data_IF_889338807024
#
_entry.id   IF_889338807024
#
_cell.length_a   1.000
_cell.length_b   1.000
_cell.length_c   1.000
_cell.angle_alpha   90.00
_cell.angle_beta   90.00
_cell.angle_gamma   90.00
#
_symmetry.space_group_name_H-M   'P 1'
#
loop_
_entity.id
_entity.type
_entity.pdbx_description
1 polymer ?
#
# COMPACT_ATOMS: atom_id res chain seq x y z
N UNK A 1 -1.50 14.43 -3.00
CA UNK A 1 -1.15 13.66 -3.73
C UNK A 1 -2.16 12.97 -5.13
N UNK A 2 -1.01 12.98 -5.96
CA UNK A 2 -1.97 12.86 -7.46
C UNK A 2 -1.70 11.18 -7.91
N UNK A 3 -2.28 11.39 -8.67
CA UNK A 3 -2.23 9.56 -9.65
C UNK A 3 -0.65 10.11 -10.15
N UNK A 4 0.02 9.05 -10.41
CA UNK A 4 1.41 8.61 -10.84
C UNK A 4 1.56 7.63 -11.33
N UNK A 5 2.77 7.05 -11.53
CA UNK A 5 3.46 5.72 -11.92
C UNK A 5 4.65 5.49 -11.15
N UNK A 6 4.87 4.28 -10.92
CA UNK A 6 6.41 4.14 -10.03
C UNK A 6 6.95 2.99 -10.53
N UNK A 7 8.38 2.78 -10.34
CA UNK A 7 8.60 1.22 -10.53
C UNK A 7 9.04 0.78 -9.54
N UNK A 8 8.24 -0.34 -9.66
CA UNK A 8 8.66 -1.50 -8.15
C UNK A 8 9.47 -2.80 -9.00
N UNK A 9 10.47 -2.33 -8.57
CA UNK A 9 11.60 -3.61 -9.12
C UNK A 9 11.61 -4.13 -10.23
N UNK A 10 11.95 -3.08 -11.22
CA UNK A 10 11.75 -3.55 -12.40
C UNK A 10 10.04 -2.90 -13.56
N UNK A 11 8.61 -3.37 -12.15
CA UNK A 11 7.93 -3.18 -13.16
C UNK A 11 7.12 -1.71 -13.09
N UNK A 12 6.37 -1.29 -13.83
CA UNK A 12 5.69 -0.08 -13.80
C UNK A 12 4.43 -0.09 -13.26
N UNK A 13 3.94 0.38 -12.02
CA UNK A 13 2.81 0.79 -10.95
C UNK A 13 2.29 1.86 -11.40
N UNK A 14 0.82 1.97 -12.04
CA UNK A 14 0.36 3.32 -11.57
C UNK A 14 -0.70 3.45 -10.59
N UNK A 15 -0.32 4.09 -9.95
CA UNK A 15 -1.08 4.85 -8.44
C UNK A 15 -2.49 5.98 -9.14
N UNK A 16 -3.91 5.45 -8.51
CA UNK A 16 -4.65 6.12 -9.15
C UNK A 16 -5.48 5.94 -7.63
N UNK A 17 -5.94 7.60 -7.38
CA UNK A 17 -6.70 8.53 -6.02
C UNK A 17 -8.15 8.16 -6.67
N UNK A 18 -9.18 7.33 -6.37
CA UNK A 18 -10.27 7.14 -6.75
C UNK A 18 -11.38 7.30 -5.78
N UNK A 19 -12.82 7.44 -5.81
CA UNK A 19 -13.72 7.40 -4.82
C UNK A 19 -13.94 5.59 -4.80
N UNK A 20 -14.64 5.60 -3.51
CA UNK A 20 -14.98 4.17 -3.62
C UNK A 20 -15.87 3.56 -4.88
N UNK A 21 -16.87 4.30 -5.16
CA UNK A 21 -18.29 4.05 -6.13
C UNK A 21 -17.60 4.35 -7.68
N UNK A 22 -16.25 4.96 -8.03
CA UNK A 22 -15.31 4.88 -8.96
C UNK A 22 -14.41 2.71 -9.49
N UNK A 23 -14.70 2.24 -8.18
CA UNK A 23 -13.95 0.67 -8.81
C UNK A 23 -14.94 -0.33 -7.70
N UNK A 24 -14.71 -1.08 -8.36
CA UNK A 24 -15.67 -2.31 -7.99
C UNK A 24 -14.64 -3.61 -6.54
N UNK A 25 -13.24 -2.78 -6.75
CA UNK A 25 -12.42 -3.34 -5.73
C UNK A 25 -12.52 -2.38 -4.44
N UNK A 26 -13.14 -1.23 -4.65
CA UNK A 26 -13.09 -0.70 -3.43
C UNK A 26 -15.00 -0.63 -3.00
N UNK A 27 -15.51 -0.48 -3.42
CA UNK A 27 -17.48 0.17 -3.43
C UNK A 27 -17.40 -1.45 -2.39
N UNK A 28 -18.40 -0.72 -1.39
CA UNK A 28 -18.93 -1.37 -0.40
C UNK A 28 -17.62 -2.40 0.52
N UNK A 29 -16.61 -1.97 -0.09
CA UNK A 29 -15.66 -3.11 0.40
C UNK A 29 -15.22 -2.24 1.74
N UNK A 30 -14.63 -3.32 2.57
CA UNK A 30 -13.94 -2.54 4.11
C UNK A 30 -12.55 -2.08 4.09
N UNK A 31 -12.32 -1.19 2.81
CA UNK A 31 -10.97 -1.17 2.54
C UNK A 31 -10.57 0.41 2.10
N UNK A 32 -9.64 0.87 1.76
CA UNK A 32 -8.92 2.06 1.87
C UNK A 32 -7.80 2.18 0.81
N UNK A 33 -7.70 1.25 0.52
CA UNK A 33 -6.60 0.96 -0.66
C UNK A 33 -6.27 -0.74 -0.91
N UNK A 34 -6.18 -0.98 -2.59
CA UNK A 34 -5.78 -1.95 -3.13
C UNK A 34 -5.01 -2.30 -3.87
N UNK A 35 -4.07 -3.47 -4.06
CA UNK A 35 -3.02 -3.83 -5.24
C UNK A 35 -3.52 -4.75 -5.83
N UNK A 36 -3.89 -4.53 -6.94
CA UNK A 36 -4.07 -5.29 -8.33
C UNK A 36 -2.55 -6.15 -8.86
N UNK A 37 -2.06 -6.55 -8.40
CA UNK A 37 -0.78 -7.35 -8.88
C UNK A 37 -1.22 -7.73 -10.44
N UNK A 38 -2.40 -8.18 -10.93
CA UNK A 38 -2.62 -8.18 -12.27
C UNK A 38 -2.73 -7.75 -13.57
N UNK A 39 -3.36 -6.02 -13.08
CA UNK A 39 -2.92 -4.48 -13.60
C UNK A 39 -1.88 -4.41 -13.73
N UNK A 40 -1.24 -4.09 -12.03
CA UNK A 40 0.28 -3.58 -11.83
C UNK A 40 -0.70 -2.37 -11.55
N UNK A 41 -1.66 -1.98 -10.65
CA UNK A 41 -2.38 -0.98 -10.25
C UNK A 41 -2.81 -1.12 -8.75
N UNK A 42 -2.34 0.31 -8.48
CA UNK A 42 -2.65 0.43 -7.10
C UNK A 42 -3.82 1.43 -6.67
N UNK A 43 -4.90 1.16 -6.08
CA UNK A 43 -6.03 2.18 -5.63
C UNK A 43 -5.71 2.61 -4.23
N UNK A 44 -6.21 4.10 -3.99
CA UNK A 44 -6.37 4.39 -3.05
C UNK A 44 -7.32 5.46 -2.67
N UNK A 45 -8.03 4.80 -1.89
CA UNK A 45 -9.95 5.60 -1.69
C UNK A 45 -9.98 6.95 -1.14
N UNK A 46 -10.33 7.67 -1.76
CA UNK A 46 -10.75 9.22 -1.48
C UNK A 46 -11.07 9.41 -0.52
N UNK A 47 -11.26 10.04 0.78
CA UNK A 47 -12.06 10.02 2.08
C UNK A 47 -13.48 9.95 1.64
N UNK A 48 -14.09 8.64 2.52
CA UNK A 48 -15.52 8.16 2.46
C UNK A 48 -16.33 9.03 3.33
N UNK A 49 -17.76 9.18 2.89
CA UNK A 49 -18.26 10.58 3.58
C UNK A 49 -18.72 9.82 5.12
N UNK A 50 -18.16 8.48 5.67
CA UNK A 50 -18.30 8.21 7.13
C UNK A 50 -17.22 8.53 7.53
N UNK A 51 -16.30 8.78 7.44
CA UNK A 51 -14.75 8.68 7.57
C UNK A 51 -14.61 10.08 9.25
N UNK A 52 -14.50 9.87 9.64
CA UNK A 52 -13.94 10.96 10.65
C UNK A 52 -12.63 11.02 11.19
N UNK A 53 -11.95 10.68 10.13
CA UNK A 53 -10.71 11.58 10.43
C UNK A 53 -10.19 12.68 10.13
N UNK A 54 -9.22 13.66 10.84
CA UNK A 54 -9.61 14.97 10.67
C UNK A 54 -8.13 15.29 9.67
N UNK A 55 -7.08 14.66 9.59
CA UNK A 55 -6.00 14.67 8.52
C UNK A 55 -5.39 13.27 7.69
N UNK A 56 -6.86 13.40 6.62
CA UNK A 56 -7.40 12.09 5.81
C UNK A 56 -5.94 12.16 4.85
N UNK A 57 -4.77 13.24 4.58
CA UNK A 57 -4.02 13.35 3.60
C UNK A 57 -2.61 12.66 4.53
N UNK A 58 -2.64 12.55 5.73
CA UNK A 58 -1.94 11.86 6.45
C UNK A 58 -2.10 10.14 5.89
N UNK A 59 -3.46 10.35 6.33
CA UNK A 59 -3.51 8.63 6.23
C UNK A 59 -3.38 8.01 5.29
N UNK A 60 -3.90 8.72 3.64
CA UNK A 60 -3.50 8.57 2.24
C UNK A 60 -2.04 8.01 1.97
N UNK A 61 -0.69 8.66 2.78
CA UNK A 61 0.12 8.35 2.90
C UNK A 61 0.53 6.69 3.34
N UNK A 62 -0.32 6.48 4.58
CA UNK A 62 -0.22 5.03 5.30
C UNK A 62 -0.88 4.23 4.61
N UNK A 63 -1.73 4.23 4.02
CA UNK A 63 -2.47 3.54 2.70
C UNK A 63 -1.54 3.49 1.46
N UNK A 64 -0.75 4.27 1.11
CA UNK A 64 0.03 4.18 -0.16
C UNK A 64 1.20 3.39 0.44
N UNK A 65 1.64 3.47 1.16
CA UNK A 65 3.15 2.73 2.04
C UNK A 65 2.89 1.53 2.26
N UNK A 66 1.24 0.93 2.33
CA UNK A 66 1.08 -0.24 3.27
C UNK A 66 0.94 -1.11 1.36
N UNK A 67 -0.18 -0.39 0.57
CA UNK A 67 -0.31 -1.11 -0.87
C UNK A 67 0.99 -0.88 -1.78
N UNK A 68 2.23 -0.57 -1.53
CA UNK A 68 3.38 -0.37 -2.24
C UNK A 68 4.37 -1.47 -1.83
N UNK A 69 3.73 -2.00 0.01
CA UNK A 69 4.71 -3.07 0.54
C UNK A 69 4.56 -4.50 -0.09
N UNK A 70 2.86 -4.61 -0.58
CA UNK A 70 2.12 -5.38 -1.29
C UNK A 70 2.83 -5.81 -2.58
N UNK A 71 3.15 -4.66 -3.36
CA UNK A 71 3.40 -4.91 -4.95
C UNK A 71 5.21 -5.23 -4.96
N UNK A 72 5.97 -4.64 -3.66
CA UNK A 72 7.35 -5.23 -3.74
C UNK A 72 7.64 -6.56 -3.36
N UNK A 73 6.33 -7.34 -2.42
CA UNK A 73 6.64 -8.77 -1.91
C UNK A 73 6.03 -9.20 -3.29
N UNK A 74 4.85 -9.34 -3.56
CA UNK A 74 4.60 -9.90 -5.18
C UNK A 74 5.58 -9.64 -6.38
N UNK A 75 6.16 -8.09 -6.25
CA UNK A 75 7.48 -8.20 -7.41
C UNK A 75 8.32 -9.24 -7.09
N UNK A 76 9.21 -9.16 -5.83
CA UNK A 76 10.23 -10.15 -5.10
C UNK A 76 9.89 -11.25 -5.13
N UNK A 77 8.87 -12.37 -5.68
CA UNK A 77 8.56 -13.81 -5.52
C UNK A 77 7.80 -13.99 -4.27
N UNK A 78 8.57 -13.45 -3.28
CA UNK A 78 7.57 -13.91 -2.06
C UNK A 78 6.48 -13.97 -1.71
N UNK A 79 5.82 -12.78 -2.54
CA UNK A 79 4.14 -13.40 -2.21
C UNK A 79 3.79 -14.62 -2.65
N UNK A 80 3.88 -15.43 -4.13
CA UNK A 80 3.88 -16.33 -4.53
C UNK A 80 4.43 -17.57 -3.60
N UNK A 81 5.57 -17.65 -3.58
CA UNK A 81 5.71 -18.40 -2.74
C UNK A 81 5.19 -18.56 -1.26
N UNK A 82 4.36 -17.47 -1.11
CA UNK A 82 3.35 -18.17 0.40
C UNK A 82 2.26 -18.44 0.19
N UNK A 83 1.81 -18.73 -0.99
CA UNK A 83 0.57 -19.00 -1.42
C UNK A 83 0.00 -20.09 -0.77
N UNK A 84 -1.37 -20.70 0.03
CA UNK A 84 -0.99 -21.68 0.85
C UNK A 84 -0.57 -21.99 2.19
N UNK A 85 0.42 -21.53 2.37
CA UNK A 85 0.90 -21.10 3.67
C UNK A 85 0.03 -20.33 4.74
N UNK A 86 -0.44 -21.11 6.08
CA UNK A 86 -1.24 -20.05 6.71
C UNK A 86 0.07 -19.17 7.65
N UNK A 87 -0.33 -17.82 7.55
CA UNK A 87 0.53 -17.31 8.32
C UNK A 87 1.59 -16.49 7.59
N UNK A 88 1.75 -16.72 6.98
CA UNK A 88 2.98 -16.38 5.69
C UNK A 88 3.43 -15.02 5.90
N UNK A 89 4.50 -15.13 5.83
CA UNK A 89 5.21 -13.36 6.05
C UNK A 89 4.78 -12.25 5.47
N UNK A 90 5.46 -13.06 3.71
CA UNK A 90 4.68 -11.93 2.89
C UNK A 90 3.16 -11.45 2.83
N UNK A 91 2.17 -12.40 3.46
CA UNK A 91 0.68 -12.12 3.34
C UNK A 91 0.33 -11.58 4.65
N UNK A 92 1.31 -11.51 5.59
CA UNK A 92 1.35 -11.09 6.85
C UNK A 92 0.69 -9.41 7.18
N UNK A 93 -0.42 -9.13 7.17
CA UNK A 93 -1.48 -7.75 7.07
C UNK A 93 -0.45 -6.84 8.42
N UNK A 94 -0.17 -7.42 9.73
CA UNK A 94 0.21 -7.40 10.78
C UNK A 94 1.55 -5.96 10.56
N UNK A 95 2.64 -7.32 9.85
CA UNK A 95 3.59 -6.90 9.38
C UNK A 95 3.77 -5.51 8.31
N UNK A 96 3.15 -6.03 7.91
CA UNK A 96 2.75 -4.63 6.70
C UNK A 96 2.48 -3.58 7.14
N UNK A 97 1.03 -3.35 8.01
CA UNK A 97 0.67 -1.87 8.85
C UNK A 97 1.95 -1.83 9.39
N UNK A 98 2.68 -2.43 10.21
CA UNK A 98 3.51 -1.85 11.26
C UNK A 98 4.81 -1.28 10.57
N UNK A 99 5.26 -2.21 9.17
CA UNK A 99 6.06 -0.92 8.26
C UNK A 99 5.49 -0.09 7.35
N UNK A 100 4.70 0.03 7.25
CA UNK A 100 3.31 1.17 6.78
C UNK A 100 3.33 2.56 7.38
N UNK A 101 3.25 2.42 8.65
CA UNK A 101 2.94 3.05 9.91
C UNK A 101 4.46 3.25 10.36
N UNK A 102 5.50 2.94 10.87
CA UNK A 102 6.60 2.74 11.14
C UNK A 102 7.68 3.48 10.06
N UNK A 103 8.16 3.12 9.24
CA UNK A 103 8.93 3.01 8.34
C UNK A 103 9.60 4.54 8.34
N UNK A 104 8.63 5.82 8.14
CA UNK A 104 9.01 7.13 7.88
C UNK A 104 10.02 7.27 9.51
N UNK A 105 9.95 6.91 11.07
CA UNK A 105 10.42 6.82 11.67
C UNK A 105 11.87 6.10 11.42
N UNK A 106 11.82 5.00 11.23
CA UNK A 106 13.06 3.89 11.01
C UNK A 106 13.78 4.66 9.42
N UNK A 107 13.38 5.26 8.79
CA UNK A 107 14.24 6.04 7.49
C UNK A 107 14.56 7.13 8.44
N UNK A 108 14.33 8.09 8.72
CA UNK A 108 14.86 9.33 9.53
C UNK A 108 16.01 8.71 10.70
N UNK A 109 16.25 7.71 11.00
CA UNK A 109 16.92 7.07 11.72
C UNK A 109 17.84 6.79 10.98
N UNK A 110 17.86 6.08 10.05
CA UNK A 110 18.75 5.23 9.40
C UNK A 110 19.46 6.70 8.40
N UNK A 111 18.51 7.69 8.12
CA UNK A 111 19.73 8.88 7.42
C UNK A 111 20.29 9.97 8.36
N UNK A 112 19.85 9.95 9.71
CA UNK A 112 20.87 10.87 11.30
C UNK A 112 21.79 9.80 10.98
N UNK A 113 22.15 8.79 11.29
CA UNK A 113 22.93 8.08 10.81
C UNK A 113 23.70 7.53 10.24
N UNK A 114 23.42 8.35 8.59
CA UNK A 114 24.28 8.22 7.45
C UNK A 114 24.04 6.24 6.84
N UNK A 115 23.15 5.81 6.84
CA UNK A 115 22.58 4.37 6.67
C UNK A 115 22.15 4.48 5.27
N UNK A 116 21.86 5.08 4.54
CA UNK A 116 21.50 5.38 3.41
C UNK A 116 22.13 5.33 2.18
#
# INVERSE_FOLDING_TARGET
MENCKVNVLGTEYTIRIVKETESELLNGKFRDGCTDESKHEILICEKKADCELQDYEAYKKVILRHELIHAFLFESGLDASSIGCTGAWALNEEMIDWFAIKSPKIFKMFTELDLL
#
